data_IF_953348924451
#
_entry.id   IF_953348924451
#
_cell.length_a   1.000
_cell.length_b   1.000
_cell.length_c   1.000
_cell.angle_alpha   90.00
_cell.angle_beta   90.00
_cell.angle_gamma   90.00
#
_symmetry.space_group_name_H-M   'P 1'
#
loop_
_entity.id
_entity.type
_entity.pdbx_description
1 polymer ?
#
# COMPACT_ATOMS: atom_id res chain seq x y z
N UNK A 1 20.35 36.24 52.13
CA UNK A 1 20.18 36.91 51.17
C UNK A 1 20.87 36.73 50.24
N UNK A 2 19.41 36.56 49.31
CA UNK A 2 19.91 36.95 47.51
C UNK A 2 20.56 35.65 46.66
N UNK A 3 20.06 34.62 46.69
CA UNK A 3 19.23 34.61 45.14
C UNK A 3 20.35 34.28 43.71
N UNK A 4 20.76 32.82 44.02
CA UNK A 4 20.97 32.59 42.26
C UNK A 4 19.47 32.33 41.72
N UNK A 5 19.02 33.39 40.83
CA UNK A 5 17.88 33.15 39.42
C UNK A 5 18.66 33.39 38.17
N UNK A 6 17.83 32.60 37.23
CA UNK A 6 17.87 32.76 35.97
C UNK A 6 18.58 33.15 35.36
N UNK A 7 19.15 32.56 34.05
CA UNK A 7 18.44 32.59 32.71
C UNK A 7 18.60 30.91 32.21
N UNK A 8 17.72 30.10 31.95
CA UNK A 8 17.96 28.89 31.39
C UNK A 8 17.20 29.16 30.06
N UNK A 9 18.51 29.56 28.95
CA UNK A 9 17.76 29.63 27.17
C UNK A 9 17.03 29.08 26.95
N UNK A 10 15.90 28.43 26.23
CA UNK A 10 14.21 28.23 26.16
C UNK A 10 15.17 28.59 24.74
N UNK A 11 15.78 27.54 23.74
CA UNK A 11 15.62 27.70 22.26
C UNK A 11 14.37 27.89 21.89
N UNK A 12 13.56 28.09 21.86
CA UNK A 12 12.22 28.92 21.17
C UNK A 12 12.53 29.14 19.40
N UNK A 13 12.37 27.95 19.41
CA UNK A 13 12.09 27.47 17.67
C UNK A 13 11.01 28.85 17.19
N UNK A 14 12.14 29.28 16.39
CA UNK A 14 11.47 30.52 15.08
C UNK A 14 9.95 29.74 14.60
N UNK A 15 8.96 30.41 15.14
CA UNK A 15 7.64 30.32 14.77
C UNK A 15 7.22 31.00 13.41
N UNK A 16 7.38 29.70 12.04
CA UNK A 16 7.31 30.42 11.42
C UNK A 16 6.14 31.35 10.64
N UNK A 17 6.11 32.51 10.27
CA UNK A 17 5.03 33.38 9.66
C UNK A 17 3.71 32.59 9.37
N UNK A 18 2.55 32.57 9.48
CA UNK A 18 1.19 32.52 9.02
C UNK A 18 0.81 32.98 7.84
N UNK A 19 0.94 32.11 6.37
CA UNK A 19 1.06 33.07 4.83
C UNK A 19 -0.34 32.36 4.90
N UNK A 20 -1.75 32.66 4.70
CA UNK A 20 -2.67 32.39 4.08
C UNK A 20 -3.13 31.11 2.67
N UNK A 21 -1.71 31.94 2.11
CA UNK A 21 -1.52 31.83 0.12
C UNK A 21 -0.63 30.44 0.19
N UNK A 22 -0.11 29.56 1.51
CA UNK A 22 0.31 28.55 1.07
C UNK A 22 -0.89 27.51 0.91
N UNK A 23 -0.73 27.04 -0.21
CA UNK A 23 -1.60 26.14 -0.82
C UNK A 23 -1.35 24.51 -0.26
N UNK A 24 -1.59 24.42 1.02
CA UNK A 24 -2.16 23.18 1.76
C UNK A 24 -2.83 22.60 0.67
N UNK A 25 -2.51 21.41 0.04
CA UNK A 25 -3.20 20.74 -0.77
C UNK A 25 -4.24 20.55 -0.32
N UNK A 26 -5.18 21.33 -1.59
CA UNK A 26 -7.26 21.35 -1.26
C UNK A 26 -7.37 19.98 -0.59
N UNK A 27 -7.77 19.73 0.82
CA UNK A 27 -8.59 19.22 0.86
C UNK A 27 -9.66 19.33 0.40
N UNK A 28 -10.31 18.58 -0.54
CA UNK A 28 -11.39 18.74 -1.27
C UNK A 28 -12.75 17.75 -0.07
N UNK A 29 -12.90 18.40 0.96
CA UNK A 29 -13.95 18.11 2.22
C UNK A 29 -15.73 18.31 1.24
N UNK A 30 -15.63 16.86 0.95
CA UNK A 30 -17.49 16.42 0.51
C UNK A 30 -18.15 16.00 1.37
N UNK A 31 -19.00 16.89 1.94
CA UNK A 31 -19.76 16.87 3.44
C UNK A 31 -19.41 15.01 3.66
N UNK A 32 -18.67 15.33 5.03
CA UNK A 32 -18.78 14.35 5.88
C UNK A 32 -16.96 13.37 5.91
N UNK A 33 -16.59 13.66 4.36
CA UNK A 33 -15.09 12.70 4.19
C UNK A 33 -13.92 13.63 3.73
N UNK A 34 -13.02 13.69 3.83
CA UNK A 34 -11.84 14.38 3.41
C UNK A 34 -11.10 13.88 2.13
N UNK A 35 -11.03 13.87 1.39
CA UNK A 35 -9.70 13.41 0.28
C UNK A 35 -8.49 13.79 0.76
N UNK A 36 -7.21 12.51 0.39
CA UNK A 36 -5.79 12.81 0.31
C UNK A 36 -5.13 12.71 -0.71
N UNK A 37 -5.05 13.96 -1.08
CA UNK A 37 -4.11 14.33 -2.09
C UNK A 37 -3.03 14.13 -2.16
N UNK A 38 -2.66 14.02 -1.33
CA UNK A 38 -0.86 13.39 -1.38
C UNK A 38 -0.96 11.98 -1.65
N UNK A 39 -1.97 11.05 -0.93
CA UNK A 39 -1.66 10.09 -0.88
C UNK A 39 -2.16 9.32 -2.14
N UNK A 40 -1.64 8.11 -3.06
CA UNK A 40 -2.00 7.54 -4.18
C UNK A 40 -2.28 5.93 -3.80
N UNK A 41 -3.59 5.47 -3.86
CA UNK A 41 -3.65 4.42 -4.10
C UNK A 41 -3.38 3.85 -5.56
N UNK A 42 -2.06 2.83 -5.82
CA UNK A 42 -2.28 2.27 -7.25
C UNK A 42 -2.37 0.93 -7.63
N UNK A 43 -3.43 0.40 -8.51
CA UNK A 43 -3.41 -0.63 -9.11
C UNK A 43 -3.59 -0.92 -10.43
N UNK A 44 -2.49 -1.87 -10.83
CA UNK A 44 -2.39 -1.67 -11.90
C UNK A 44 -2.44 -3.83 -12.52
N UNK A 45 -3.04 -3.40 -14.23
CA UNK A 45 -3.32 -4.81 -14.09
C UNK A 45 -2.23 -6.02 -14.49
N UNK A 46 -2.41 -6.98 -14.27
CA UNK A 46 -1.19 -7.97 -14.53
C UNK A 46 -1.27 -8.12 -15.87
N UNK A 47 0.63 -8.28 -16.32
CA UNK A 47 0.60 -8.28 -17.54
C UNK A 47 1.54 -9.94 -17.71
N UNK A 48 0.44 -10.62 -18.07
CA UNK A 48 1.27 -12.08 -18.50
C UNK A 48 2.09 -12.26 -19.64
N UNK A 49 3.39 -12.59 -19.62
CA UNK A 49 4.12 -12.96 -20.68
C UNK A 49 4.30 -11.81 -22.29
N UNK A 50 4.38 -10.80 -21.60
CA UNK A 50 5.09 -10.06 -22.61
C UNK A 50 4.77 -8.94 -23.65
N UNK A 51 3.11 -8.81 -23.29
CA UNK A 51 1.93 -7.64 -23.91
C UNK A 51 1.10 -7.51 -23.34
N UNK A 52 0.81 -6.20 -22.77
CA UNK A 52 -0.24 -5.10 -22.44
C UNK A 52 -1.44 -6.22 -22.77
N UNK A 53 -2.77 -7.10 -22.32
CA UNK A 53 -3.52 -7.38 -22.39
C UNK A 53 -4.70 -6.25 -22.54
N UNK A 54 -4.31 -5.33 -23.84
CA UNK A 54 -5.22 -4.03 -23.75
C UNK A 54 -6.53 -4.52 -24.40
N UNK A 55 -6.50 -6.03 -24.38
CA UNK A 55 -8.36 -6.72 -25.33
C UNK A 55 -8.99 -6.35 -24.06
N UNK A 56 -9.91 -5.05 -24.24
CA UNK A 56 -11.46 -5.13 -24.40
C UNK A 56 -12.05 -5.58 -22.74
N UNK A 57 -11.03 -6.19 -21.82
CA UNK A 57 -11.58 -7.16 -20.56
C UNK A 57 -11.34 -6.46 -19.83
N UNK A 58 -12.30 -6.80 -18.33
CA UNK A 58 -11.74 -6.24 -17.01
C UNK A 58 -11.04 -7.42 -16.53
N UNK A 59 -9.90 -7.23 -16.51
CA UNK A 59 -8.39 -7.90 -16.16
C UNK A 59 -8.63 -7.50 -14.72
N UNK A 60 -8.58 -8.13 -13.30
CA UNK A 60 -8.21 -7.58 -12.29
C UNK A 60 -6.97 -7.06 -12.71
N UNK A 61 -6.64 -5.94 -11.24
CA UNK A 61 -5.04 -5.54 -11.06
C UNK A 61 -4.88 -6.47 -10.79
N UNK A 62 -3.20 -6.70 -11.19
CA UNK A 62 -2.06 -7.98 -10.68
C UNK A 62 -1.24 -7.31 -9.29
N UNK A 63 -1.15 -5.88 -9.45
CA UNK A 63 -0.02 -5.17 -8.35
C UNK A 63 -0.46 -3.88 -7.90
N UNK A 64 -0.07 -3.99 -6.78
CA UNK A 64 -0.68 -3.13 -6.00
C UNK A 64 0.00 -2.27 -5.19
N UNK A 65 0.13 -0.80 -4.97
CA UNK A 65 1.23 -0.52 -3.72
C UNK A 65 0.33 1.64 -3.94
N UNK A 66 1.06 1.99 -2.58
CA UNK A 66 1.08 3.25 -1.75
C UNK A 66 1.70 3.90 -2.26
N UNK A 67 1.09 5.28 -2.68
CA UNK A 67 2.56 6.54 -2.82
C UNK A 67 1.75 7.45 -2.12
N UNK A 68 3.04 8.27 -1.64
CA UNK A 68 2.72 9.75 -1.31
C UNK A 68 3.68 10.46 -1.98
N UNK A 69 3.25 11.49 -2.43
CA UNK A 69 3.46 12.97 -2.85
C UNK A 69 4.40 13.86 -2.07
N UNK A 70 5.54 14.10 -2.26
CA UNK A 70 6.23 14.87 -1.41
C UNK A 70 6.45 16.21 -2.33
N UNK A 71 5.46 16.53 -2.40
CA UNK A 71 6.01 18.30 -2.77
C UNK A 71 5.64 19.10 -2.31
N UNK A 72 6.67 19.23 -1.57
CA UNK A 72 7.11 20.67 -0.48
C UNK A 72 7.70 21.82 -0.80
N UNK A 73 7.91 21.73 -2.77
CA UNK A 73 8.92 23.13 -3.37
C UNK A 73 8.29 24.42 -2.65
N UNK A 74 6.42 24.53 -2.80
CA UNK A 74 6.10 25.90 -2.43
C UNK A 74 5.83 25.95 -1.24
N UNK A 75 6.67 25.03 0.10
CA UNK A 75 6.68 25.47 1.21
C UNK A 75 8.28 26.07 1.84
N UNK A 76 9.31 24.80 1.39
CA UNK A 76 10.34 24.67 1.68
C UNK A 76 11.34 25.34 0.88
N UNK A 77 11.09 24.70 -0.44
CA UNK A 77 11.89 25.06 -1.71
C UNK A 77 12.68 23.84 -1.56
N UNK A 78 12.38 22.61 -1.24
CA UNK A 78 12.63 21.10 -1.41
C UNK A 78 12.64 20.57 -2.99
N UNK A 79 13.00 19.28 -3.02
CA UNK A 79 12.63 19.09 -4.75
C UNK A 79 11.41 18.15 -4.27
N UNK A 80 10.65 18.05 -5.31
CA UNK A 80 9.47 17.08 -4.95
C UNK A 80 10.10 15.63 -5.41
N UNK A 81 9.87 14.74 -4.44
CA UNK A 81 10.17 13.43 -4.46
C UNK A 81 8.31 12.47 -4.37
N UNK A 82 8.76 11.10 -4.38
CA UNK A 82 7.58 10.35 -4.46
C UNK A 82 7.85 9.34 -3.16
N UNK A 83 7.39 9.35 -2.53
CA UNK A 83 7.80 7.80 -1.75
C UNK A 83 6.84 6.57 -2.56
N UNK A 84 7.20 5.54 -2.62
CA UNK A 84 6.45 4.69 -3.12
C UNK A 84 6.20 3.11 -1.70
N UNK A 85 5.33 2.46 -1.73
CA UNK A 85 5.27 1.38 -0.31
C UNK A 85 4.06 0.20 -1.28
N UNK A 86 5.25 -1.04 -1.42
CA UNK A 86 4.57 -2.29 -1.99
C UNK A 86 5.25 -3.56 -1.20
N UNK A 87 4.97 -4.45 -1.06
CA UNK A 87 5.39 -5.88 -0.29
C UNK A 87 5.27 -6.76 -1.68
N UNK A 88 6.70 -6.98 -2.24
CA UNK A 88 6.66 -8.17 -3.06
C UNK A 88 7.92 -8.96 -2.41
N UNK A 89 7.94 -9.78 -3.49
CA UNK A 89 9.01 -11.37 -3.26
C UNK A 89 10.53 -10.96 -3.34
N UNK A 90 11.68 -11.46 -2.72
CA UNK A 90 13.38 -11.06 -2.60
C UNK A 90 13.66 -11.50 -3.93
N UNK A 91 13.03 -12.61 -4.78
CA UNK A 91 13.46 -12.81 -6.19
C UNK A 91 12.50 -13.41 -6.91
N UNK A 92 12.18 -13.03 -8.23
CA UNK A 92 11.21 -13.60 -8.88
C UNK A 92 10.40 -14.91 -8.58
N UNK A 93 8.88 -14.85 -8.59
CA UNK A 93 8.26 -16.09 -8.35
C UNK A 93 8.44 -17.00 -9.52
N UNK A 94 9.42 -18.02 -8.92
CA UNK A 94 9.49 -19.39 -10.52
C UNK A 94 8.30 -20.02 -10.42
N UNK A 95 8.63 -21.15 -11.46
CA UNK A 95 8.05 -22.94 -11.26
C UNK A 95 8.01 -23.43 -9.72
N UNK A 96 9.16 -23.16 -8.94
CA UNK A 96 9.17 -23.92 -7.67
C UNK A 96 9.07 -23.31 -6.65
N UNK A 97 9.13 -21.92 -6.81
CA UNK A 97 9.28 -20.67 -5.36
C UNK A 97 7.26 -20.05 -5.37
N UNK A 98 6.39 -20.64 -6.17
CA UNK A 98 5.08 -20.31 -6.52
C UNK A 98 4.45 -19.86 -5.19
N UNK A 99 4.72 -20.71 -3.81
CA UNK A 99 3.79 -20.39 -2.78
C UNK A 99 4.49 -19.61 -1.77
N UNK A 100 5.40 -19.53 -1.43
CA UNK A 100 5.99 -18.99 -0.37
C UNK A 100 7.79 -18.59 -0.69
N UNK A 101 7.91 -16.87 -0.34
CA UNK A 101 9.46 -16.64 -0.47
C UNK A 101 9.94 -15.83 0.87
N UNK A 102 10.69 -14.97 1.19
CA UNK A 102 11.43 -13.45 1.77
C UNK A 102 10.58 -13.06 1.19
N UNK A 103 9.74 -11.59 1.62
CA UNK A 103 9.55 -10.59 0.81
C UNK A 103 9.89 -9.66 1.29
N UNK A 104 9.93 -8.39 0.57
CA UNK A 104 10.73 -6.99 0.65
C UNK A 104 9.74 -6.04 0.27
N UNK A 105 10.08 -5.05 1.11
CA UNK A 105 9.36 -3.82 0.37
C UNK A 105 10.23 -3.19 0.19
N UNK A 106 9.22 -2.67 -1.47
CA UNK A 106 9.44 -1.75 -2.85
C UNK A 106 10.66 -2.72 -3.39
N UNK A 107 10.75 -4.03 -2.90
CA UNK A 107 12.27 -4.80 -3.71
C UNK A 107 13.12 -4.16 -3.63
N UNK A 108 13.40 -3.52 -1.99
CA UNK A 108 14.77 -3.32 -1.54
C UNK A 108 15.31 -4.54 -1.23
N UNK A 109 16.17 -5.58 -1.78
CA UNK A 109 16.58 -6.53 -1.40
C UNK A 109 17.85 -6.49 -2.08
N UNK A 110 19.15 -7.35 -1.64
CA UNK A 110 20.29 -7.45 -2.63
C UNK A 110 20.32 -8.11 -3.70
N UNK A 111 19.26 -8.92 -4.34
CA UNK A 111 19.28 -9.46 -5.46
C UNK A 111 18.75 -8.30 -6.74
N UNK A 112 17.98 -7.54 -6.64
CA UNK A 112 17.76 -6.36 -7.21
C UNK A 112 18.33 -5.17 -7.32
N UNK A 113 18.87 -5.11 -5.97
CA UNK A 113 20.05 -3.95 -5.88
C UNK A 113 21.57 -4.49 -6.89
N UNK A 114 21.49 -5.64 -7.08
CA UNK A 114 22.64 -6.32 -7.85
C UNK A 114 22.59 -5.89 -8.91
N UNK A 115 21.30 -6.32 -9.65
CA UNK A 115 20.50 -5.97 -10.83
C UNK A 115 20.34 -4.83 -10.95
N UNK A 116 20.50 -3.85 -10.55
CA UNK A 116 20.85 -2.10 -10.72
C UNK A 116 22.00 -1.75 -10.83
N UNK A 117 23.12 -2.12 -10.39
CA UNK A 117 24.88 -2.14 -10.56
C UNK A 117 24.84 -2.99 -11.67
N UNK A 118 24.45 -3.62 -12.36
CA UNK A 118 25.22 -4.81 -13.30
C UNK A 118 24.20 -3.90 -14.64
N UNK A 119 23.17 -3.27 -14.39
CA UNK A 119 22.95 -2.62 -15.46
C UNK A 119 23.17 -0.91 -15.56
N UNK A 120 24.60 -0.22 -14.77
CA UNK A 120 24.81 0.83 -14.77
C UNK A 120 26.19 0.77 -15.04
N UNK A 121 26.58 -0.50 -15.28
CA UNK A 121 27.70 -0.40 -16.18
C UNK A 121 28.12 0.19 -17.58
N UNK A 122 27.02 -0.27 -18.41
CA UNK A 122 27.27 -0.23 -20.07
C UNK A 122 26.21 0.98 -20.32
N UNK A 123 25.43 2.13 -19.64
CA UNK A 123 25.07 2.79 -20.19
C UNK A 123 24.55 4.52 -19.02
N UNK A 124 25.06 4.36 -18.59
CA UNK A 124 24.83 5.27 -16.89
C UNK A 124 23.10 5.58 -16.78
N UNK A 125 22.68 4.05 -16.61
CA UNK A 125 21.39 3.73 -16.59
C UNK A 125 20.67 4.02 -15.36
N UNK A 126 19.15 5.13 -15.22
CA UNK A 126 18.61 4.83 -13.91
C UNK A 126 18.11 3.45 -13.18
N UNK A 127 18.68 3.29 -12.25
CA UNK A 127 18.34 1.99 -11.23
C UNK A 127 16.96 1.68 -11.89
N UNK A 128 16.50 0.73 -12.22
CA UNK A 128 15.12 0.20 -12.37
C UNK A 128 14.84 -0.85 -11.74
N UNK A 129 15.29 -1.86 -10.65
CA UNK A 129 14.47 -2.66 -10.19
C UNK A 129 14.67 -3.03 -8.42
N UNK A 130 15.17 -1.63 -7.91
CA UNK A 130 14.72 -1.27 -6.60
C UNK A 130 14.54 -0.48 -6.08
N UNK A 131 13.25 -0.05 -5.53
CA UNK A 131 12.78 1.23 -5.50
C UNK A 131 13.00 1.72 -3.86
N UNK A 132 14.05 1.01 -3.37
CA UNK A 132 14.19 1.63 -2.30
C UNK A 132 13.30 1.82 -1.11
N UNK A 133 13.33 0.90 0.22
CA UNK A 133 12.57 0.26 1.15
C UNK A 133 12.50 2.13 2.29
N UNK A 134 13.66 2.65 2.22
CA UNK A 134 13.41 4.26 2.93
C UNK A 134 14.10 5.09 1.73
N UNK A 135 13.77 5.99 1.48
CA UNK A 135 14.62 7.25 0.87
C UNK A 135 15.29 8.12 1.50
N UNK A 136 16.22 8.06 0.94
CA UNK A 136 17.57 8.98 1.20
C UNK A 136 17.46 10.08 0.85
N UNK A 137 18.45 11.06 1.23
CA UNK A 137 18.75 12.59 0.19
C UNK A 137 19.23 12.06 -1.59
N UNK A 138 19.85 11.08 -1.43
CA UNK A 138 20.74 10.75 -2.65
C UNK A 138 19.76 9.55 -3.03
N UNK A 139 18.50 9.19 -2.77
CA UNK A 139 17.70 8.44 -3.52
C UNK A 139 16.33 8.87 -4.22
N UNK A 140 16.30 10.51 -3.66
CA UNK A 140 15.03 11.29 -4.03
C UNK A 140 15.32 11.00 -5.91
N UNK A 141 16.62 11.32 -6.32
CA UNK A 141 16.70 11.29 -8.38
C UNK A 141 15.89 10.00 -8.76
N UNK A 142 16.04 8.96 -7.95
CA UNK A 142 15.61 7.54 -8.31
C UNK A 142 14.02 7.24 -7.88
N UNK A 143 13.23 8.12 -7.14
CA UNK A 143 11.89 8.12 -6.38
C UNK A 143 10.64 8.19 -7.00
N UNK A 144 10.69 8.99 -8.40
CA UNK A 144 9.64 9.40 -9.43
C UNK A 144 8.94 8.29 -10.03
N UNK A 145 8.96 6.71 -9.72
CA UNK A 145 8.68 5.65 -10.22
C UNK A 145 8.11 4.87 -9.82
N UNK A 146 7.09 4.19 -9.20
CA UNK A 146 6.07 3.01 -8.71
C UNK A 146 6.92 1.57 -9.09
N UNK A 147 7.21 1.06 -8.28
CA UNK A 147 8.30 -0.51 -8.76
C UNK A 147 7.62 -1.54 -8.54
N UNK A 148 7.51 -2.73 -9.93
CA UNK A 148 6.96 -3.73 -10.09
C UNK A 148 7.91 -4.40 -10.28
N UNK A 149 8.68 -5.72 -9.79
CA UNK A 149 9.57 -6.55 -9.86
C UNK A 149 9.09 -7.38 -11.40
N UNK A 150 8.16 -7.33 -11.96
CA UNK A 150 7.50 -8.30 -12.98
C UNK A 150 7.96 -7.42 -14.38
N UNK A 151 7.96 -6.16 -14.17
CA UNK A 151 7.88 -4.98 -15.16
C UNK A 151 9.01 -4.47 -15.91
N UNK A 152 10.12 -4.36 -15.45
CA UNK A 152 11.54 -3.84 -15.57
C UNK A 152 11.54 -2.75 -16.67
N UNK A 153 10.59 -1.99 -16.14
CA UNK A 153 10.93 -0.70 -16.61
C UNK A 153 9.71 0.66 -16.04
N UNK A 154 10.28 1.92 -15.44
CA UNK A 154 9.59 2.42 -14.98
C UNK A 154 8.20 3.47 -15.73
N UNK A 155 7.22 3.51 -14.94
CA UNK A 155 5.89 3.73 -15.74
C UNK A 155 5.42 4.94 -15.63
N UNK A 156 4.89 5.55 -17.11
CA UNK A 156 4.40 6.94 -17.12
C UNK A 156 3.06 6.25 -16.21
N UNK A 157 2.64 7.96 -15.37
CA UNK A 157 1.37 7.18 -13.85
C UNK A 157 0.74 7.17 -15.03
N UNK A 158 -0.46 5.63 -14.28
CA UNK A 158 -1.55 5.28 -15.08
C UNK A 158 -2.52 6.24 -14.89
N UNK A 159 -3.87 5.82 -15.73
CA UNK A 159 -4.71 6.50 -15.92
C UNK A 159 -6.30 6.80 -15.11
N UNK A 160 -5.68 7.44 -14.17
CA UNK A 160 -6.90 7.97 -12.96
C UNK A 160 -8.42 7.65 -13.82
N UNK A 161 -9.15 7.75 -14.72
CA UNK A 161 -10.04 7.86 -15.74
C UNK A 161 -10.50 5.74 -15.23
N UNK A 162 -9.27 5.29 -15.43
CA UNK A 162 -9.28 3.57 -15.26
C UNK A 162 -9.26 3.03 -13.49
N UNK A 163 -9.27 4.20 -13.22
CA UNK A 163 -9.21 3.25 -11.62
C UNK A 163 -8.05 2.81 -11.28
N UNK A 164 -6.94 3.10 -11.96
CA UNK A 164 -5.97 2.28 -11.56
C UNK A 164 -4.95 3.10 -10.61
N UNK A 165 -5.56 4.64 -10.31
CA UNK A 165 -4.97 5.17 -9.49
C UNK A 165 -6.00 6.16 -9.09
N UNK A 166 -5.63 6.21 -7.32
CA UNK A 166 -7.12 6.94 -6.90
C UNK A 166 -6.47 7.38 -5.40
N UNK A 167 -7.27 8.61 -4.65
CA UNK A 167 -6.63 8.78 -3.35
C UNK A 167 -7.52 8.00 -2.32
N UNK A 168 -7.45 7.61 -0.95
CA UNK A 168 -7.62 7.13 0.11
C UNK A 168 -9.01 8.27 0.58
N UNK A 169 -9.68 8.00 1.67
CA UNK A 169 -10.35 9.39 2.62
C UNK A 169 -9.76 9.11 3.68
N UNK A 170 -10.24 9.77 4.31
CA UNK A 170 -10.65 9.70 5.85
C UNK A 170 -11.92 10.27 5.99
N UNK A 171 -12.90 9.86 7.22
CA UNK A 171 -14.32 10.91 7.67
C UNK A 171 -13.95 12.27 8.16
N UNK A 172 -15.04 13.11 7.81
CA UNK A 172 -14.91 14.18 8.52
C UNK A 172 -14.55 14.17 10.19
N UNK A 173 -15.20 12.82 10.79
CA UNK A 173 -15.13 13.03 12.34
C UNK A 173 -13.80 12.57 12.75
N UNK A 174 -12.68 12.05 11.76
CA UNK A 174 -11.44 11.60 12.05
C UNK A 174 -10.66 13.27 12.26
N UNK A 175 -9.91 12.96 13.59
CA UNK A 175 -9.00 14.14 14.13
C UNK A 175 -7.68 14.24 13.17
N UNK A 176 -7.71 13.27 12.85
CA UNK A 176 -6.00 12.85 12.21
C UNK A 176 -5.84 13.69 10.89
N UNK A 177 -4.74 14.34 10.86
CA UNK A 177 -4.45 15.34 9.91
C UNK A 177 -3.44 14.61 8.55
N UNK A 178 -3.32 14.73 7.38
CA UNK A 178 -2.67 14.10 5.82
C UNK A 178 -1.38 13.96 6.89
N UNK A 179 -0.93 14.23 7.31
CA UNK A 179 0.87 14.21 8.01
C UNK A 179 0.62 13.19 8.81
N UNK A 180 0.18 13.18 9.87
CA UNK A 180 -0.36 11.90 11.05
C UNK A 180 -0.57 10.65 10.14
N UNK A 181 -1.49 10.83 8.92
CA UNK A 181 -1.69 9.76 7.69
C UNK A 181 -0.58 8.99 7.58
N UNK A 182 0.66 10.34 6.78
CA UNK A 182 1.53 9.91 6.17
C UNK A 182 2.82 9.13 7.26
N UNK A 183 2.97 9.77 8.53
CA UNK A 183 3.41 9.17 9.33
C UNK A 183 2.93 7.58 10.17
N UNK A 184 1.75 7.13 9.81
CA UNK A 184 1.07 5.59 10.02
C UNK A 184 1.63 5.07 8.87
N UNK A 185 1.44 5.73 8.23
CA UNK A 185 1.72 4.52 6.51
C UNK A 185 3.36 4.71 6.27
N UNK A 186 3.87 5.04 6.64
CA UNK A 186 5.46 5.33 7.01
C UNK A 186 5.71 3.68 7.98
N UNK A 187 4.95 4.11 9.54
CA UNK A 187 5.20 3.62 10.58
C UNK A 187 4.65 1.98 10.38
N UNK A 188 3.55 1.37 9.33
CA UNK A 188 3.30 0.48 8.82
C UNK A 188 4.31 -0.11 7.71
N UNK A 189 4.78 0.00 6.88
CA UNK A 189 5.83 0.13 5.54
C UNK A 189 7.03 -0.25 6.57
N UNK A 190 7.52 0.70 7.29
CA UNK A 190 8.65 0.36 8.11
C UNK A 190 8.29 -1.10 8.85
N UNK A 191 7.11 -1.56 9.74
CA UNK A 191 7.40 -2.94 9.59
C UNK A 191 7.74 -3.90 9.16
N UNK A 192 8.40 -3.87 7.69
CA UNK A 192 8.23 -4.72 7.00
C UNK A 192 9.87 -5.02 5.99
N UNK A 193 10.12 -4.03 7.20
CA UNK A 193 11.56 -3.77 6.79
C UNK A 193 12.58 -4.75 7.78
N UNK A 194 13.05 -5.98 7.21
CA UNK A 194 13.90 -6.75 8.33
C UNK A 194 14.54 -6.34 9.16
N UNK A 195 15.09 -6.32 10.16
CA UNK A 195 15.60 -5.89 11.34
C UNK A 195 16.77 -7.08 10.93
N UNK A 196 18.02 -6.63 11.78
CA UNK A 196 18.76 -8.14 11.17
C UNK A 196 19.14 -9.10 12.07
N UNK A 197 17.93 -9.66 13.48
CA UNK A 197 17.35 -10.40 14.81
C UNK A 197 16.28 -10.94 13.87
N UNK A 198 15.30 -10.45 13.15
CA UNK A 198 14.46 -10.61 13.12
C UNK A 198 14.11 -11.92 12.44
N UNK A 199 13.10 -12.99 12.25
CA UNK A 199 12.75 -13.77 10.72
C UNK A 199 12.12 -12.71 9.87
N UNK A 200 12.71 -13.22 8.46
CA UNK A 200 12.10 -12.26 7.51
C UNK A 200 10.00 -12.58 7.09
N UNK A 201 9.52 -11.79 7.16
CA UNK A 201 8.26 -12.04 7.08
C UNK A 201 8.25 -12.55 5.38
N UNK A 202 7.68 -13.65 5.27
CA UNK A 202 7.12 -14.22 4.32
C UNK A 202 6.20 -13.55 3.12
N UNK A 203 6.44 -13.63 2.30
CA UNK A 203 5.76 -13.33 0.87
C UNK A 203 5.18 -14.22 0.30
N UNK A 204 3.56 -14.45 0.17
CA UNK A 204 3.18 -15.53 -0.66
C UNK A 204 2.54 -15.47 -1.66
N UNK A 205 1.87 -16.27 -2.40
CA UNK A 205 0.78 -16.37 -3.24
C UNK A 205 0.46 -17.64 -2.98
N UNK A 206 -1.13 -17.65 -2.78
CA UNK A 206 -1.94 -18.86 -2.39
C UNK A 206 -3.37 -18.69 -3.18
N UNK A 207 -3.34 -17.53 -4.18
CA UNK A 207 -4.96 -17.95 -4.82
C UNK A 207 -6.14 -16.64 -4.50
N UNK A 208 -5.37 -15.72 -3.29
CA UNK A 208 -6.43 -14.82 -2.58
C UNK A 208 -6.90 -15.84 -1.64
N UNK A 209 -6.03 -16.97 -1.10
CA UNK A 209 -6.67 -17.52 0.39
C UNK A 209 -6.48 -16.54 1.76
N UNK A 210 -7.13 -16.42 2.95
CA UNK A 210 -7.13 -15.63 3.84
C UNK A 210 -5.54 -15.63 4.58
N UNK A 211 -4.83 -16.87 4.44
CA UNK A 211 -3.37 -16.69 5.05
C UNK A 211 -2.30 -15.95 4.04
N UNK A 212 -3.00 -15.73 2.97
CA UNK A 212 -1.68 -14.84 1.42
C UNK A 212 -1.15 -13.55 2.19
N UNK A 213 0.04 -13.69 2.19
CA UNK A 213 0.60 -12.02 2.38
C UNK A 213 1.34 -11.80 1.01
N UNK A 214 0.94 -11.10 0.14
CA UNK A 214 0.93 -10.36 -1.07
C UNK A 214 1.36 -8.67 -1.16
N UNK A 215 1.96 -8.22 -2.34
CA UNK A 215 1.07 -6.84 -2.37
C UNK A 215 -0.63 -5.93 -2.07
N UNK A 216 -1.07 -6.86 -2.13
CA UNK A 216 -2.45 -6.87 -2.33
C UNK A 216 -2.77 -6.68 -0.82
N UNK A 217 -2.75 -7.62 -0.15
CA UNK A 217 -3.18 -8.25 1.43
C UNK A 217 -1.87 -6.80 2.59
N UNK A 218 -1.01 -6.61 1.73
CA UNK A 218 -0.35 -5.77 1.94
C UNK A 218 -1.11 -4.23 2.19
N UNK A 219 -1.81 -4.35 1.12
CA UNK A 219 -2.29 -2.79 0.73
C UNK A 219 -3.69 -2.90 1.79
N UNK A 220 -4.15 -4.07 2.09
CA UNK A 220 -5.83 -4.33 2.62
C UNK A 220 -5.18 -3.91 4.03
N UNK A 221 -4.39 -4.36 4.71
CA UNK A 221 -3.66 -4.74 6.09
C UNK A 221 -3.28 -2.70 6.38
N UNK A 222 -2.65 -2.21 5.15
CA UNK A 222 -2.67 -0.82 5.52
C UNK A 222 -4.40 -0.15 5.71
N UNK A 223 -4.80 -0.10 4.87
CA UNK A 223 -6.29 -0.04 4.93
C UNK A 223 -6.65 0.03 6.17
N UNK A 224 -6.58 -0.75 6.92
CA UNK A 224 -7.15 -1.46 7.79
C UNK A 224 -6.40 -0.92 9.23
N UNK A 225 -4.78 -0.77 9.56
CA UNK A 225 -3.88 -0.04 10.34
C UNK A 225 -4.03 1.16 9.90
N UNK A 226 -4.15 1.87 8.98
CA UNK A 226 -4.60 3.08 9.19
C UNK A 226 -5.91 3.86 9.20
N UNK A 227 -7.04 3.25 9.04
CA UNK A 227 -8.30 3.44 9.20
C UNK A 227 -8.38 4.31 7.78
N UNK A 228 -8.08 3.44 6.49
CA UNK A 228 -8.34 4.60 5.31
C UNK A 228 -9.63 4.10 4.65
N UNK A 229 -10.30 4.94 3.90
CA UNK A 229 -11.51 4.79 2.98
C UNK A 229 -10.97 4.83 1.72
N UNK A 230 -11.23 3.62 0.96
CA UNK A 230 -10.78 3.44 -0.44
C UNK A 230 -12.33 3.01 -1.15
N UNK A 231 -13.04 3.43 -2.07
CA UNK A 231 -13.93 3.55 -2.66
C UNK A 231 -13.99 2.09 -3.52
N UNK A 232 -12.74 1.69 -4.14
CA UNK A 232 -12.90 0.58 -5.30
C UNK A 232 -12.35 -0.40 -4.73
N UNK A 233 -12.57 -0.48 -3.38
CA UNK A 233 -12.17 -2.17 -2.55
C UNK A 233 -13.14 -2.90 -3.43
N UNK A 234 -14.51 -2.28 -3.11
CA UNK A 234 -15.91 -3.24 -3.21
C UNK A 234 -16.07 -3.60 -4.74
N UNK A 235 -15.09 -3.05 -5.28
CA UNK A 235 -15.17 -4.15 -6.85
C UNK A 235 -13.67 -4.26 -7.09
N UNK A 236 -13.04 -4.97 -6.31
CA UNK A 236 -11.86 -5.39 -6.14
C UNK A 236 -11.93 -6.73 -6.19
N UNK A 237 -11.51 -7.61 -7.13
CA UNK A 237 -11.64 -8.96 -7.33
C UNK A 237 -10.62 -9.76 -6.07
N UNK A 238 -9.91 -9.67 -6.15
CA UNK A 238 -8.67 -9.68 -4.96
C UNK A 238 -9.22 -9.87 -3.42
N UNK A 239 -9.83 -8.42 -3.33
CA UNK A 239 -9.99 -8.03 -2.05
C UNK A 239 -11.34 -8.88 -1.57
N UNK A 240 -11.98 -8.83 -2.45
CA UNK A 240 -13.85 -9.98 -2.53
C UNK A 240 -13.44 -11.68 -2.08
N UNK A 241 -12.11 -12.15 -2.78
CA UNK A 241 -12.27 -12.95 -3.01
C UNK A 241 -11.26 -13.58 -1.21
N UNK A 242 -10.18 -12.95 -1.26
CA UNK A 242 -9.59 -12.47 0.02
C UNK A 242 -10.70 -12.42 1.29
N UNK A 243 -11.49 -12.06 1.62
CA UNK A 243 -12.76 -11.46 2.21
C UNK A 243 -13.63 -12.75 2.30
N UNK A 244 -13.70 -13.15 0.95
CA UNK A 244 -14.72 -14.53 1.06
C UNK A 244 -13.93 -15.67 1.66
N UNK A 245 -12.80 -15.94 1.14
CA UNK A 245 -11.87 -16.71 2.20
C UNK A 245 -11.66 -16.82 3.36
N UNK A 246 -11.89 -15.59 4.13
CA UNK A 246 -11.52 -15.48 5.16
C UNK A 246 -13.00 -15.76 6.06
N UNK A 247 -13.94 -15.70 5.41
CA UNK A 247 -15.49 -15.51 5.48
C UNK A 247 -15.53 -17.11 6.32
N UNK A 248 -15.33 -17.75 4.84
CA UNK A 248 -15.26 -19.08 5.06
C UNK A 248 -14.38 -20.01 6.06
N UNK A 249 -13.51 -19.47 6.47
CA UNK A 249 -12.66 -20.27 6.66
C UNK A 249 -12.61 -19.65 8.69
N UNK A 250 -13.16 -18.97 8.77
CA UNK A 250 -13.95 -18.36 10.02
C UNK A 250 -14.71 -19.30 11.06
N UNK A 251 -15.31 -19.81 10.28
CA UNK A 251 -16.87 -20.71 10.50
C UNK A 251 -16.26 -22.22 10.96
N UNK A 252 -16.95 -23.59 11.77
CA UNK A 252 -16.62 -24.54 11.67
C UNK A 252 -16.59 -25.39 10.49
N UNK A 253 -17.35 -24.95 9.74
CA UNK A 253 -17.40 -26.38 8.18
C UNK A 253 -17.68 -25.18 7.19
N UNK A 254 -16.80 -25.76 6.22
CA UNK A 254 -16.68 -24.72 4.96
C UNK A 254 -17.31 -25.80 4.40
N UNK A 255 -17.60 -25.30 2.62
CA UNK A 255 -18.79 -26.84 1.89
C UNK A 255 -17.69 -26.23 0.57
N UNK A 256 -17.05 -27.17 -0.14
CA UNK A 256 -15.98 -26.68 -1.33
C UNK A 256 -17.08 -28.10 -2.36
N UNK A 257 -16.77 -27.93 -3.74
CA UNK A 257 -17.86 -28.82 -4.76
C UNK A 257 -16.14 -29.10 -5.14
N UNK A 258 -16.41 -30.11 -5.63
CA UNK A 258 -15.47 -30.99 -6.65
C UNK A 258 -15.93 -30.67 -8.53
N UNK A 259 -14.43 -31.17 -9.12
CA UNK A 259 -15.32 -30.40 -10.78
C UNK A 259 -16.52 -31.47 -11.35
N UNK A 260 -16.92 -32.30 -10.56
CA UNK A 260 -18.63 -32.81 -10.76
C UNK A 260 -19.88 -32.44 -10.16
N UNK A 261 -19.35 -31.06 -9.42
CA UNK A 261 -20.23 -30.34 -8.39
C UNK A 261 -21.13 -31.10 -7.44
N UNK A 262 -20.32 -32.46 -6.71
CA UNK A 262 -20.53 -32.86 -5.56
C UNK A 262 -19.90 -31.90 -4.25
N UNK A 263 -20.84 -31.31 -3.45
CA UNK A 263 -20.57 -31.01 -2.50
C UNK A 263 -19.76 -31.41 -0.88
N UNK A 264 -18.60 -31.03 -0.43
CA UNK A 264 -18.27 -31.98 0.21
C UNK A 264 -18.09 -30.88 1.62
N UNK A 265 -18.78 -31.11 2.65
CA UNK A 265 -18.40 -30.81 4.12
C UNK A 265 -17.16 -30.84 4.84
N UNK A 266 -16.53 -30.02 5.01
CA UNK A 266 -14.92 -29.96 5.45
C UNK A 266 -14.66 -29.23 6.95
N UNK A 267 -14.11 -29.97 7.90
CA UNK A 267 -14.37 -29.26 9.35
C UNK A 267 -13.00 -28.32 9.63
N UNK A 268 -13.00 -27.03 9.84
CA UNK A 268 -11.87 -26.41 9.58
C UNK A 268 -11.50 -26.43 11.18
N UNK A 269 -9.70 -26.68 10.93
CA UNK A 269 -9.31 -26.71 12.31
C UNK A 269 -9.62 -25.37 13.40
N UNK A 270 -9.26 -25.66 14.29
CA UNK A 270 -9.27 -24.34 15.00
C UNK A 270 -8.85 -23.66 15.49
N UNK A 271 -7.27 -23.52 15.16
CA UNK A 271 -6.19 -22.47 14.52
C UNK A 271 -6.67 -21.61 13.48
N UNK A 272 -6.78 -22.52 12.69
CA UNK A 272 -7.45 -21.77 10.87
C UNK A 272 -8.54 -20.77 11.24
N UNK A 273 -9.66 -21.17 12.07
CA UNK A 273 -10.30 -20.46 12.07
C UNK A 273 -10.33 -19.42 13.19
N UNK A 274 -10.01 -19.23 13.97
CA UNK A 274 -9.12 -18.40 14.97
C UNK A 274 -8.40 -17.18 14.19
N UNK A 275 -7.39 -18.01 13.02
CA UNK A 275 -6.66 -16.93 11.74
C UNK A 275 -7.42 -15.84 11.16
N UNK A 276 -8.47 -16.50 11.06
CA UNK A 276 -9.52 -16.10 9.63
C UNK A 276 -10.88 -15.35 10.30
N UNK A 277 -11.03 -15.69 11.27
CA UNK A 277 -12.10 -14.91 12.14
C UNK A 277 -11.39 -13.23 12.26
N UNK A 278 -10.20 -13.56 12.45
CA UNK A 278 -9.03 -12.28 12.43
C UNK A 278 -8.91 -11.35 11.52
N UNK A 279 -8.36 -11.87 10.46
CA UNK A 279 -8.61 -11.34 9.25
C UNK A 279 -9.95 -10.94 8.77
N UNK A 280 -11.11 -11.98 8.78
CA UNK A 280 -12.47 -11.57 8.81
C UNK A 280 -12.88 -10.17 9.26
N UNK A 281 -12.63 -9.67 10.41
CA UNK A 281 -12.71 -9.00 11.40
C UNK A 281 -12.18 -7.54 10.49
N UNK A 282 -10.87 -7.67 10.26
CA UNK A 282 -10.04 -6.44 9.98
C UNK A 282 -10.73 -6.12 8.50
N UNK A 283 -10.44 -7.30 7.49
CA UNK A 283 -11.58 -6.57 5.93
C UNK A 283 -12.61 -6.17 6.53
N UNK A 284 -13.63 -6.60 6.76
CA UNK A 284 -14.99 -6.64 7.62
C UNK A 284 -14.87 -5.15 7.71
N UNK A 285 -14.21 -4.67 8.46
CA UNK A 285 -13.68 -2.82 9.06
C UNK A 285 -13.38 -2.17 7.22
N UNK A 286 -12.44 -2.55 6.81
CA UNK A 286 -11.98 -1.94 5.19
C UNK A 286 -13.46 -2.13 4.12
N UNK A 287 -14.06 -2.81 4.29
CA UNK A 287 -15.52 -3.04 3.73
C UNK A 287 -16.32 -2.06 4.16
N UNK A 288 -16.84 -2.35 5.65
CA UNK A 288 -17.39 -1.41 6.42
C UNK A 288 -17.30 0.56 5.94
N UNK A 289 -15.56 0.66 5.98
CA UNK A 289 -15.49 1.64 5.82
C UNK A 289 -15.62 2.40 3.61
N UNK A 290 -15.74 1.29 3.01
CA UNK A 290 -15.78 1.73 1.88
C UNK A 290 -17.30 1.96 1.80
N UNK A 291 -18.20 1.09 2.28
CA UNK A 291 -19.59 1.37 1.90
C UNK A 291 -19.75 2.52 2.33
N UNK A 292 -19.52 2.86 3.69
CA UNK A 292 -20.04 3.96 4.62
C UNK A 292 -19.05 5.55 3.17
N UNK A 293 -18.33 5.06 2.69
CA UNK A 293 -17.53 6.32 1.71
C UNK A 293 -18.66 6.32 0.22
N UNK A 294 -18.99 5.11 -0.23
CA UNK A 294 -19.90 5.04 -1.36
C UNK A 294 -20.82 5.82 -1.35
N UNK A 295 -21.14 5.19 0.07
CA UNK A 295 -23.39 6.27 0.21
C UNK A 295 -23.04 7.58 0.94
N UNK A 296 -22.05 7.95 1.30
CA UNK A 296 -21.41 9.19 1.48
C UNK A 296 -21.57 10.22 0.14
N UNK A 297 -20.62 9.65 -0.86
CA UNK A 297 -20.44 10.25 -2.08
C UNK A 297 -21.37 10.03 -2.71
N UNK A 298 -22.56 9.56 -3.06
CA UNK A 298 -24.05 9.01 -3.74
C UNK A 298 -24.69 10.28 -3.25
N UNK A 299 -24.46 10.30 -2.02
CA UNK A 299 -25.91 11.41 -1.40
C UNK A 299 -25.34 12.71 -1.78
N UNK A 300 -24.25 13.24 -2.51
CA UNK A 300 -23.31 14.09 -2.62
C UNK A 300 -23.33 14.81 -4.10
N UNK A 301 -24.61 13.97 -5.13
CA UNK A 301 -24.62 13.77 -6.27
C UNK A 301 -26.16 14.74 -6.66
#
# INVERSE_FOLDING_TARGET
MSNWENLGTAVMGNTVPYNPNWTRYEQKVVTGVKELTRIRICRLPTLLLGGRIEAVTESPPGHYWIEIINDLSKMDGSEPFIESYGWYPQEPATFFNFFTVDGCLNSDCNYFRNKDKDNDDDNGGIPNEAGRAIIKEEDKKYSLYPFDPHHNKRYTLPNSEKREVNHPYIFATDPRTEEDIIEEIRSFARKHIPNKEEEKKKWSYAFENFAEYNCHTFLFNLLYETNLADRYILRDLHFIRFFSSASDYKDEYRYISDHHGNIFKIKNNETIRKQADEVYKRMKRVKDNAEKLANLLKNNR
#
